data_IF_458235796744
#
_entry.id   IF_458235796744
#
_cell.length_a   1.000
_cell.length_b   1.000
_cell.length_c   1.000
_cell.angle_alpha   90.00
_cell.angle_beta   90.00
_cell.angle_gamma   90.00
#
_symmetry.space_group_name_H-M   'P 1'
#
loop_
_entity.id
_entity.type
_entity.pdbx_description
1 polymer ?
#
# COMPACT_ATOMS: atom_id res chain seq x y z
N UNK A 1 -23.11 11.95 21.01
CA UNK A 1 -21.19 11.83 21.19
C UNK A 1 -20.55 11.55 19.37
N UNK A 2 -20.18 12.47 19.37
CA UNK A 2 -19.28 12.73 18.21
C UNK A 2 -17.97 12.33 18.24
N UNK A 3 -17.71 11.35 17.34
CA UNK A 3 -16.31 10.76 17.56
C UNK A 3 -15.49 11.41 16.22
N UNK A 4 -14.64 12.50 16.66
CA UNK A 4 -13.75 13.37 15.98
C UNK A 4 -12.61 12.28 15.81
N UNK A 5 -12.02 11.94 14.26
CA UNK A 5 -11.51 11.15 14.04
C UNK A 5 -10.53 11.90 13.20
N UNK A 6 -9.82 12.44 14.62
CA UNK A 6 -8.26 13.42 13.91
C UNK A 6 -6.98 13.21 12.92
N UNK A 7 -7.31 13.66 11.70
CA UNK A 7 -6.20 13.74 10.65
C UNK A 7 -5.16 12.77 10.70
N UNK A 8 -5.36 11.79 9.97
CA UNK A 8 -4.02 11.02 9.37
C UNK A 8 -4.22 11.42 8.12
N UNK A 9 -4.15 12.42 7.12
CA UNK A 9 -4.46 12.02 6.11
C UNK A 9 -3.56 11.05 5.25
N UNK A 10 -3.99 10.11 5.32
CA UNK A 10 -3.22 8.69 4.74
C UNK A 10 -3.70 9.86 2.74
N UNK A 11 -2.16 9.88 2.60
CA UNK A 11 -2.11 10.30 0.99
C UNK A 11 -1.90 8.95 0.45
N UNK A 12 -3.55 8.04 0.15
CA UNK A 12 -3.94 6.82 -0.85
C UNK A 12 -3.92 7.67 -2.45
N UNK A 13 -2.75 7.79 -2.88
CA UNK A 13 -2.61 8.79 -3.81
C UNK A 13 -3.93 8.28 -4.71
N UNK A 14 -4.77 9.36 -5.48
CA UNK A 14 -6.08 9.11 -5.88
C UNK A 14 -6.06 7.95 -6.90
N UNK A 15 -6.75 6.92 -6.34
CA UNK A 15 -6.81 6.06 -7.53
C UNK A 15 -7.08 6.45 -8.95
N UNK A 16 -7.73 7.40 -9.89
CA UNK A 16 -7.17 8.11 -10.83
C UNK A 16 -6.52 8.63 -11.18
N UNK A 17 -5.49 8.90 -10.34
CA UNK A 17 -3.90 9.61 -10.87
C UNK A 17 -3.13 8.23 -11.33
N UNK A 18 -3.39 6.88 -10.88
CA UNK A 18 -2.23 5.91 -10.81
C UNK A 18 -2.34 5.54 -12.40
N UNK A 19 -1.59 5.32 -12.87
CA UNK A 19 -1.59 4.64 -14.26
C UNK A 19 -1.55 3.17 -14.19
N UNK A 20 -2.03 2.57 -13.31
CA UNK A 20 -2.26 1.12 -13.02
C UNK A 20 -3.83 1.04 -12.45
N UNK A 21 -4.47 2.05 -12.38
CA UNK A 21 -5.96 2.29 -12.25
C UNK A 21 -6.42 1.22 -12.46
N UNK A 22 -6.53 0.67 -13.16
CA UNK A 22 -7.34 -0.12 -14.07
C UNK A 22 -6.90 -1.52 -14.21
N UNK A 23 -5.85 -2.04 -13.76
CA UNK A 23 -5.38 -3.26 -13.92
C UNK A 23 -4.92 -3.71 -12.54
N UNK A 24 -5.24 -5.12 -12.42
CA UNK A 24 -5.22 -5.98 -11.60
C UNK A 24 -3.26 -6.24 -10.83
N UNK A 25 -3.16 -5.57 -10.07
CA UNK A 25 -1.88 -5.97 -9.39
C UNK A 25 -1.55 -6.70 -8.18
N UNK A 26 -0.35 -7.87 -8.47
CA UNK A 26 -0.50 -8.41 -7.65
C UNK A 26 1.10 -8.53 -7.08
N UNK A 27 0.81 -8.24 -5.54
CA UNK A 27 2.55 -8.37 -5.18
C UNK A 27 3.49 -9.19 -5.60
N UNK A 28 4.46 -8.85 -5.94
CA UNK A 28 5.74 -9.56 -6.76
C UNK A 28 6.63 -10.24 -5.62
N UNK A 29 6.20 -10.19 -4.43
CA UNK A 29 7.03 -10.75 -3.39
C UNK A 29 6.24 -11.85 -3.08
N UNK A 30 4.91 -12.17 -2.74
CA UNK A 30 3.97 -13.17 -2.39
C UNK A 30 2.97 -13.37 -3.10
N UNK A 31 2.37 -12.64 -4.38
CA UNK A 31 1.22 -12.93 -5.21
C UNK A 31 -0.12 -12.60 -4.64
N UNK A 32 -0.02 -11.68 -3.25
CA UNK A 32 -1.22 -11.38 -3.36
C UNK A 32 -1.91 -10.26 -3.77
N UNK A 33 -3.10 -10.45 -4.15
CA UNK A 33 -4.16 -9.47 -4.92
C UNK A 33 -4.03 -7.92 -4.44
N UNK A 34 -3.84 -7.10 -4.69
CA UNK A 34 -3.39 -5.81 -4.68
C UNK A 34 -4.37 -4.89 -5.17
N UNK A 35 -4.87 -3.81 -4.26
CA UNK A 35 -5.92 -2.80 -4.73
C UNK A 35 -5.10 -2.42 -5.90
N UNK A 36 -5.69 -2.00 -7.12
CA UNK A 36 -5.73 -1.05 -8.15
C UNK A 36 -5.03 0.18 -7.24
N UNK A 37 -4.18 0.67 -8.22
CA UNK A 37 -3.05 2.01 -7.89
C UNK A 37 -1.75 1.76 -6.96
N UNK A 38 -1.97 0.30 -6.35
CA UNK A 38 -0.40 0.10 -5.93
C UNK A 38 0.92 -0.39 -6.67
N UNK A 39 1.56 0.18 -6.04
CA UNK A 39 3.16 -0.67 -7.12
C UNK A 39 3.68 -1.55 -6.34
N UNK A 40 3.77 -2.52 -6.92
CA UNK A 40 4.85 -3.47 -7.00
C UNK A 40 4.92 -4.46 -5.72
N UNK A 41 4.59 -3.85 -4.54
CA UNK A 41 4.81 -5.18 -3.13
C UNK A 41 4.06 -4.54 -2.27
N UNK A 42 3.08 -5.06 -1.85
CA UNK A 42 2.10 -5.44 -0.70
C UNK A 42 2.74 -4.35 0.76
N UNK A 43 2.14 -4.28 1.57
CA UNK A 43 2.66 -3.11 3.00
C UNK A 43 3.34 -4.58 3.78
N UNK A 44 2.53 -6.05 3.43
CA UNK A 44 2.66 -6.61 4.36
C UNK A 44 4.39 -7.45 4.36
N UNK A 45 4.61 -7.29 2.67
CA UNK A 45 6.17 -8.05 2.37
C UNK A 45 7.04 -6.22 2.38
N UNK A 46 6.65 -5.32 2.14
CA UNK A 46 7.68 -4.01 2.37
C UNK A 46 8.12 -4.03 3.83
N UNK A 47 6.91 -3.79 4.96
CA UNK A 47 7.22 -4.14 6.51
C UNK A 47 8.44 -4.95 6.63
N UNK A 48 8.61 -6.39 6.22
CA UNK A 48 8.93 -7.37 6.80
C UNK A 48 10.30 -7.20 5.72
N UNK A 49 10.18 -6.41 4.61
CA UNK A 49 11.92 -6.13 4.08
C UNK A 49 12.49 -4.92 4.97
N UNK A 50 11.90 -4.04 5.60
CA UNK A 50 12.19 -3.19 6.35
C UNK A 50 12.79 -3.53 7.70
N UNK A 51 12.34 -4.74 8.51
CA UNK A 51 12.36 -4.87 9.43
C UNK A 51 13.61 -5.74 9.81
N UNK A 52 13.70 -6.69 8.30
CA UNK A 52 15.65 -7.08 8.12
C UNK A 52 16.69 -6.16 7.87
N UNK A 53 15.98 -4.75 7.47
CA UNK A 53 17.18 -3.69 7.19
C UNK A 53 17.66 -3.16 8.59
N UNK A 54 16.66 -3.34 9.40
CA UNK A 54 16.25 -3.03 10.91
C UNK A 54 17.27 -3.06 11.86
N UNK A 55 17.87 -4.73 11.51
CA UNK A 55 18.61 -6.10 12.11
C UNK A 55 20.08 -6.07 11.76
N UNK A 56 20.63 -4.66 11.14
CA UNK A 56 22.01 -4.32 10.34
C UNK A 56 22.46 -3.67 11.12
#
# INVERSE_FOLDING_TARGET
MEKNFTNVSIDLRSIERSPYRNREQKCMGCGYMQRPSSYGVCSFCHLNYLKKQDKR
#
